data_IF_154895703481
#
_entry.id   IF_154895703481
#
_cell.length_a   1.000
_cell.length_b   1.000
_cell.length_c   1.000
_cell.angle_alpha   90.00
_cell.angle_beta   90.00
_cell.angle_gamma   90.00
#
_symmetry.space_group_name_H-M   'P 1'
#
loop_
_entity.id
_entity.type
_entity.pdbx_description
1 polymer ?
#
# COMPACT_ATOMS: atom_id res chain seq x y z
N UNK A 1 7.46 -58.45 -4.33
CA UNK A 1 7.66 -56.86 -4.18
C UNK A 1 6.63 -56.18 -2.83
N UNK A 2 7.14 -55.44 -1.38
CA UNK A 2 6.62 -55.33 -0.76
C UNK A 2 6.28 -54.12 -0.98
N UNK A 3 4.92 -53.60 -0.06
CA UNK A 3 4.55 -52.80 -0.37
C UNK A 3 5.16 -51.37 -0.15
N UNK A 4 5.00 -50.40 -1.17
CA UNK A 4 5.09 -48.97 -0.93
C UNK A 4 4.99 -48.11 0.57
N UNK A 5 6.00 -47.67 1.50
CA UNK A 5 5.24 -46.73 2.49
C UNK A 5 4.51 -45.78 1.97
N UNK A 6 3.33 -45.78 2.73
CA UNK A 6 2.30 -44.52 2.95
C UNK A 6 2.80 -43.22 3.24
N UNK A 7 3.26 -41.74 2.75
CA UNK A 7 3.82 -40.81 2.81
C UNK A 7 2.24 -40.44 3.98
N UNK A 8 2.96 -40.73 5.02
CA UNK A 8 1.89 -39.72 5.91
C UNK A 8 2.21 -37.81 5.39
N UNK A 9 0.86 -37.67 4.92
CA UNK A 9 0.79 -36.07 4.86
C UNK A 9 0.16 -35.45 6.41
N UNK A 10 1.34 -34.42 6.49
CA UNK A 10 1.22 -33.96 7.48
C UNK A 10 0.00 -33.22 7.85
N UNK A 11 -0.23 -33.01 9.13
CA UNK A 11 -1.59 -32.66 9.30
C UNK A 11 -1.86 -31.33 8.67
N UNK A 12 -2.92 -31.42 8.03
CA UNK A 12 -3.59 -29.78 7.34
C UNK A 12 -4.02 -28.75 8.23
N UNK A 13 -3.43 -28.01 8.85
CA UNK A 13 -3.91 -26.82 9.75
C UNK A 13 -5.27 -26.24 8.89
N UNK A 14 -6.12 -26.31 9.87
CA UNK A 14 -7.36 -25.76 9.61
C UNK A 14 -7.45 -24.27 8.84
N UNK A 15 -7.78 -23.79 7.70
CA UNK A 15 -8.33 -22.76 7.47
C UNK A 15 -8.94 -22.37 8.13
N UNK A 16 -8.48 -20.99 9.11
CA UNK A 16 -8.78 -20.39 10.46
C UNK A 16 -10.48 -19.60 9.20
N UNK A 17 -11.47 -19.94 9.57
CA UNK A 17 -12.73 -19.33 9.46
C UNK A 17 -13.07 -18.07 9.94
N UNK A 18 -12.96 -17.46 9.37
CA UNK A 18 -12.87 -15.82 10.10
C UNK A 18 -14.47 -15.43 10.04
N UNK A 19 -15.33 -15.86 10.73
CA UNK A 19 -16.52 -15.85 11.37
C UNK A 19 -16.58 -15.51 12.61
N UNK A 20 -17.40 -14.58 12.73
CA UNK A 20 -17.54 -13.61 14.25
C UNK A 20 -19.12 -13.56 14.62
N UNK A 21 -19.62 -14.51 15.03
CA UNK A 21 -20.76 -14.89 15.22
C UNK A 21 -21.43 -14.04 16.61
N UNK A 22 -22.69 -13.55 16.21
CA UNK A 22 -23.24 -12.71 17.15
C UNK A 22 -23.59 -13.61 18.51
N UNK A 23 -22.80 -13.49 20.18
CA UNK A 23 -23.36 -14.13 20.95
C UNK A 23 -25.24 -14.03 21.76
N UNK A 24 -26.06 -13.01 20.88
CA UNK A 24 -26.62 -12.74 21.30
C UNK A 24 -27.71 -13.43 20.52
N UNK A 25 -27.58 -13.64 18.83
CA UNK A 25 -28.45 -14.41 17.86
C UNK A 25 -28.25 -14.91 17.16
N UNK A 26 -26.27 -15.22 17.27
CA UNK A 26 -25.99 -16.51 16.23
C UNK A 26 -25.74 -15.60 14.73
N UNK A 27 -26.45 -14.12 14.63
CA UNK A 27 -25.70 -13.40 12.96
C UNK A 27 -24.45 -13.23 13.28
N UNK A 28 -23.63 -13.42 11.71
CA UNK A 28 -22.30 -12.73 11.74
C UNK A 28 -22.40 -11.79 11.84
N UNK A 29 -21.66 -11.12 12.74
CA UNK A 29 -21.21 -9.36 12.99
C UNK A 29 -20.47 -8.83 11.78
N UNK A 30 -20.42 -7.56 11.92
CA UNK A 30 -19.42 -6.94 11.02
C UNK A 30 -18.75 -5.74 11.86
N UNK A 31 -17.44 -5.45 11.51
CA UNK A 31 -17.02 -3.93 11.67
C UNK A 31 -17.88 -2.78 11.82
N UNK A 32 -17.58 -2.12 12.61
CA UNK A 32 -18.12 -0.47 12.22
C UNK A 32 -17.19 0.83 13.01
N UNK A 33 -16.93 0.57 11.26
CA UNK A 33 -15.91 2.11 11.38
C UNK A 33 -15.90 3.41 12.55
N UNK A 34 -17.33 3.69 12.74
CA UNK A 34 -17.61 5.03 13.60
C UNK A 34 -17.49 4.83 14.42
N UNK A 35 -17.74 3.24 15.19
CA UNK A 35 -17.48 2.57 16.63
C UNK A 35 -16.55 2.34 17.08
N UNK A 36 -16.30 1.63 15.98
CA UNK A 36 -14.62 1.09 15.91
C UNK A 36 -14.70 -0.45 17.30
N UNK A 37 -16.07 -1.08 16.95
CA UNK A 37 -16.46 -2.17 17.01
C UNK A 37 -17.41 -3.57 16.11
N UNK A 38 -17.47 -4.44 16.73
CA UNK A 38 -18.19 -5.45 15.95
C UNK A 38 -19.97 -5.05 16.46
N UNK A 39 -20.44 -4.83 15.06
CA UNK A 39 -22.16 -4.69 15.63
C UNK A 39 -22.77 -5.56 14.93
N UNK A 40 -23.39 -6.55 15.29
CA UNK A 40 -24.54 -6.96 14.94
C UNK A 40 -25.83 -6.09 14.27
N UNK A 41 -25.77 -6.64 12.16
CA UNK A 41 -27.16 -5.56 11.98
C UNK A 41 -28.51 -6.51 12.12
N UNK A 42 -28.82 -7.82 13.16
CA UNK A 42 -29.95 -8.40 12.62
C UNK A 42 -30.43 -7.77 14.37
N UNK A 43 -29.68 -8.12 15.05
CA UNK A 43 -30.17 -7.70 16.64
C UNK A 43 -29.57 -6.34 17.33
N UNK A 44 -28.97 -5.45 16.96
CA UNK A 44 -28.04 -4.23 17.31
C UNK A 44 -27.42 -4.75 18.23
N UNK A 45 -26.90 -6.06 18.76
CA UNK A 45 -25.39 -6.36 19.83
C UNK A 45 -24.57 -5.75 19.20
N UNK A 46 -23.49 -5.47 20.52
CA UNK A 46 -22.27 -4.51 19.89
C UNK A 46 -21.22 -5.65 20.23
N UNK A 47 -20.15 -5.52 20.23
CA UNK A 47 -19.00 -6.39 21.12
C UNK A 47 -17.48 -5.88 20.76
N UNK A 48 -16.58 -5.61 21.53
CA UNK A 48 -15.59 -5.03 21.86
C UNK A 48 -14.40 -5.56 20.74
N UNK A 49 -13.72 -5.66 19.74
CA UNK A 49 -12.22 -6.07 19.47
C UNK A 49 -11.23 -6.37 20.38
N UNK A 50 -11.26 -7.90 20.78
CA UNK A 50 -10.53 -8.55 21.85
C UNK A 50 -9.19 -7.45 22.15
N UNK A 51 -9.00 -6.48 23.66
CA UNK A 51 -8.26 -5.78 24.15
C UNK A 51 -7.19 -6.27 24.39
N UNK A 52 -6.97 -8.04 24.59
CA UNK A 52 -5.66 -8.60 24.65
C UNK A 52 -4.49 -8.52 23.54
N UNK A 53 -4.96 -8.14 22.30
CA UNK A 53 -4.22 -8.15 21.39
C UNK A 53 -3.85 -6.22 21.10
N UNK A 54 -4.74 -5.57 21.47
CA UNK A 54 -3.97 -3.66 21.20
C UNK A 54 -3.26 -3.43 22.05
N UNK A 55 -3.09 -4.22 23.25
CA UNK A 55 -1.95 -3.87 24.03
C UNK A 55 -0.73 -4.44 23.35
N UNK A 56 -0.40 -5.10 22.56
CA UNK A 56 0.84 -6.07 22.26
C UNK A 56 1.44 -4.71 21.13
N UNK A 57 2.79 -4.73 21.11
CA UNK A 57 3.31 -3.64 20.39
C UNK A 57 3.36 -4.44 19.14
N UNK A 58 2.98 -3.59 18.11
CA UNK A 58 3.23 -4.33 16.71
C UNK A 58 4.75 -4.71 16.31
N UNK A 59 5.92 -5.38 16.40
CA UNK A 59 6.81 -6.22 15.88
C UNK A 59 6.85 -5.90 15.02
N UNK A 60 8.43 -5.59 14.44
CA UNK A 60 9.00 -6.04 12.74
C UNK A 60 9.40 -7.26 13.08
N UNK A 61 9.36 -7.90 11.73
CA UNK A 61 10.01 -9.22 11.31
C UNK A 61 11.35 -8.68 10.53
N UNK A 62 12.39 -9.11 10.86
CA UNK A 62 13.78 -9.60 10.87
C UNK A 62 13.86 -9.91 9.00
N UNK A 63 14.43 -9.04 7.83
CA UNK A 63 14.13 -9.03 6.47
C UNK A 63 14.91 -10.50 6.02
N UNK A 64 16.41 -10.84 6.71
CA UNK A 64 17.26 -11.92 6.38
C UNK A 64 16.60 -13.21 6.82
N UNK A 65 15.87 -13.09 7.66
CA UNK A 65 15.42 -14.38 8.16
C UNK A 65 14.07 -14.70 7.25
N UNK A 66 13.25 -13.68 6.66
CA UNK A 66 12.28 -13.60 6.00
C UNK A 66 12.98 -14.31 4.57
N UNK A 67 13.67 -13.94 3.74
CA UNK A 67 14.27 -13.99 2.28
C UNK A 67 15.34 -15.82 2.70
N UNK A 68 15.42 -16.02 3.78
CA UNK A 68 16.51 -17.32 3.75
C UNK A 68 15.10 -18.14 4.21
N UNK A 69 14.17 -18.05 3.99
CA UNK A 69 13.03 -19.08 4.56
C UNK A 69 12.83 -19.58 6.08
N UNK A 70 13.27 -18.63 6.98
CA UNK A 70 13.74 -19.15 8.40
C UNK A 70 13.02 -18.66 9.77
N UNK A 71 12.00 -17.21 9.00
CA UNK A 71 10.73 -17.31 9.76
C UNK A 71 9.96 -18.00 10.50
N UNK A 72 9.61 -18.62 11.56
CA UNK A 72 9.14 -18.99 12.47
C UNK A 72 7.47 -19.33 11.57
N UNK A 73 6.85 -20.85 11.80
CA UNK A 73 5.99 -21.26 11.58
C UNK A 73 4.59 -19.99 11.80
N UNK A 74 4.64 -20.12 12.94
CA UNK A 74 3.46 -18.88 13.83
C UNK A 74 3.50 -17.76 12.83
N UNK A 75 4.17 -17.28 12.10
CA UNK A 75 4.37 -15.52 11.44
C UNK A 75 3.58 -16.03 9.97
N UNK A 76 3.33 -17.46 9.56
CA UNK A 76 2.82 -18.08 8.24
C UNK A 76 1.47 -18.30 8.31
N UNK A 77 0.69 -18.28 7.40
CA UNK A 77 -0.64 -18.53 7.11
C UNK A 77 -0.87 -19.19 5.96
N UNK A 78 -1.72 -20.51 5.70
CA UNK A 78 -2.17 -20.80 4.18
C UNK A 78 -3.77 -19.88 4.37
N UNK A 79 -3.66 -19.22 2.89
CA UNK A 79 -4.95 -19.00 2.77
C UNK A 79 -5.37 -19.68 1.25
N UNK A 80 -6.98 -19.34 0.90
CA UNK A 80 -7.26 -19.71 -0.47
C UNK A 80 -7.72 -18.44 -1.22
N UNK A 81 -6.87 -18.50 -2.24
CA UNK A 81 -6.60 -16.97 -3.05
C UNK A 81 -6.84 -17.91 -4.31
N UNK A 82 -7.34 -17.31 -5.29
CA UNK A 82 -7.89 -16.93 -6.69
C UNK A 82 -7.42 -15.87 -7.40
N UNK A 83 -6.28 -16.14 -8.92
CA UNK A 83 -5.90 -15.13 -9.61
C UNK A 83 -7.08 -14.73 -10.23
N UNK A 84 -7.32 -13.17 -10.33
CA UNK A 84 -8.41 -12.92 -11.36
C UNK A 84 -7.50 -12.62 -12.86
N UNK A 85 -8.42 -13.40 -13.77
CA UNK A 85 -7.81 -13.46 -14.96
C UNK A 85 -7.71 -12.37 -15.57
N UNK A 86 -8.40 -11.55 -15.45
CA UNK A 86 -8.52 -9.91 -16.04
C UNK A 86 -7.07 -9.06 -15.59
N UNK A 87 -7.39 -8.97 -14.01
CA UNK A 87 -6.59 -7.92 -13.00
C UNK A 87 -5.60 -8.60 -12.05
N UNK A 88 -5.34 -9.66 -12.45
CA UNK A 88 -4.29 -10.18 -11.71
C UNK A 88 -4.33 -10.26 -9.95
N UNK A 89 -5.25 -9.84 -9.90
CA UNK A 89 -5.82 -9.62 -8.60
C UNK A 89 -5.78 -10.78 -7.49
N UNK A 90 -5.37 -11.26 -6.42
CA UNK A 90 -5.38 -12.10 -5.81
C UNK A 90 -6.76 -11.95 -5.08
N UNK A 91 -7.44 -12.68 -4.87
CA UNK A 91 -9.12 -12.39 -4.05
C UNK A 91 -9.34 -13.75 -3.47
N UNK A 92 -8.89 -13.05 -2.18
CA UNK A 92 -9.08 -14.53 -1.05
C UNK A 92 -10.55 -14.55 -1.12
N UNK A 93 -10.82 -15.67 -0.81
CA UNK A 93 -12.44 -16.44 -0.65
C UNK A 93 -12.91 -16.75 0.80
N UNK A 94 -13.99 -16.29 1.25
CA UNK A 94 -14.50 -16.98 2.20
C UNK A 94 -15.02 -18.13 2.24
N UNK A 95 -14.73 -19.10 2.81
CA UNK A 95 -15.23 -20.55 3.13
C UNK A 95 -16.65 -21.28 2.70
N UNK A 96 -16.49 -22.04 1.79
CA UNK A 96 -17.56 -22.57 1.26
C UNK A 96 -18.32 -21.98 0.10
N UNK A 97 -18.06 -20.79 -0.91
CA UNK A 97 -18.49 -19.77 -2.05
C UNK A 97 -17.14 -20.65 -2.96
N UNK A 98 -17.70 -21.16 -4.02
CA UNK A 98 -17.09 -21.27 -5.48
C UNK A 98 -16.54 -20.80 -6.22
N UNK A 99 -17.48 -19.53 -6.13
CA UNK A 99 -16.97 -18.33 -7.34
C UNK A 99 -17.53 -17.11 -6.73
N UNK A 100 -17.36 -15.86 -7.23
CA UNK A 100 -17.42 -14.59 -6.98
C UNK A 100 -17.39 -13.52 -8.00
N UNK A 101 -17.37 -12.37 -8.10
CA UNK A 101 -17.18 -11.23 -8.48
C UNK A 101 -15.70 -10.12 -8.37
N UNK A 102 -14.71 -10.44 -8.59
CA UNK A 102 -13.23 -9.55 -8.29
C UNK A 102 -13.69 -8.01 -8.16
N UNK A 103 -13.13 -8.01 -6.79
CA UNK A 103 -13.88 -6.47 -6.56
C UNK A 103 -13.00 -5.08 -7.34
N UNK A 104 -11.78 -5.59 -8.06
CA UNK A 104 -11.30 -4.64 -8.57
C UNK A 104 -11.98 -4.41 -10.23
N UNK A 105 -12.27 -5.15 -10.97
CA UNK A 105 -12.56 -5.47 -12.20
C UNK A 105 -13.70 -5.65 -12.48
N UNK A 106 -14.97 -6.55 -11.39
CA UNK A 106 -16.08 -6.70 -11.68
C UNK A 106 -15.84 -8.12 -12.28
N UNK A 107 -15.27 -8.93 -12.62
CA UNK A 107 -14.95 -10.10 -13.72
C UNK A 107 -15.49 -11.48 -12.55
N UNK A 108 -15.86 -12.22 -13.46
CA UNK A 108 -16.05 -13.56 -12.55
C UNK A 108 -15.04 -14.32 -12.13
N UNK A 109 -15.26 -14.59 -11.34
CA UNK A 109 -13.58 -15.64 -10.95
C UNK A 109 -13.64 -16.90 -10.01
N UNK A 110 -13.59 -18.08 -10.58
CA UNK A 110 -14.21 -19.16 -10.10
C UNK A 110 -12.60 -19.97 -8.97
N UNK A 111 -13.03 -20.57 -8.03
CA UNK A 111 -11.82 -20.94 -7.00
C UNK A 111 -11.41 -21.51 -7.97
N UNK A 112 -9.67 -21.56 -7.61
CA UNK A 112 -8.82 -22.55 -8.06
C UNK A 112 -8.66 -22.92 -6.54
N UNK A 113 -8.52 -24.52 -6.66
CA UNK A 113 -8.32 -25.04 -5.42
C UNK A 113 -7.24 -24.86 -4.39
N UNK A 114 -6.14 -24.45 -4.93
CA UNK A 114 -4.82 -24.09 -4.28
C UNK A 114 -5.00 -23.20 -2.77
N UNK A 115 -4.16 -23.85 -2.17
CA UNK A 115 -4.09 -23.10 -1.22
C UNK A 115 -2.58 -22.29 -1.45
N UNK A 116 -2.21 -21.58 -0.29
CA UNK A 116 -1.03 -20.57 -1.14
C UNK A 116 -0.35 -20.05 0.56
N UNK A 117 1.25 -20.51 0.65
CA UNK A 117 1.28 -20.09 2.04
C UNK A 117 1.80 -18.02 1.89
N UNK A 118 1.58 -17.51 2.96
CA UNK A 118 1.52 -16.15 3.12
C UNK A 118 2.66 -15.58 4.64
N UNK A 119 3.12 -14.60 4.49
CA UNK A 119 3.33 -13.81 5.82
C UNK A 119 2.13 -13.40 6.38
N UNK A 120 1.85 -13.48 7.66
CA UNK A 120 0.53 -13.22 8.14
C UNK A 120 0.93 -11.37 8.19
N UNK A 121 -0.17 -10.90 8.37
CA UNK A 121 -0.19 -9.61 8.46
C UNK A 121 -0.51 -9.20 9.92
N UNK A 122 0.39 -8.09 10.34
CA UNK A 122 1.28 -7.66 11.60
C UNK A 122 0.36 -7.00 12.22
N UNK A 123 -0.12 -5.87 11.72
CA UNK A 123 -1.05 -5.04 11.85
C UNK A 123 -2.10 -4.60 10.55
N UNK A 124 -2.74 -3.93 10.98
CA UNK A 124 -4.32 -3.37 9.98
C UNK A 124 -4.28 -1.73 10.48
N UNK A 125 -4.70 -0.71 9.80
CA UNK A 125 -5.08 -0.38 9.62
C UNK A 125 -6.51 0.36 9.46
N UNK A 126 -7.37 0.52 11.12
CA UNK A 126 -8.82 0.27 10.77
C UNK A 126 -9.74 1.08 9.67
N UNK A 127 -10.50 0.70 9.13
CA UNK A 127 -11.83 1.78 8.47
C UNK A 127 -11.85 2.84 9.44
N UNK A 128 -12.08 3.70 9.18
CA UNK A 128 -13.01 5.36 9.82
C UNK A 128 -13.52 5.95 9.23
N UNK A 129 -13.68 5.75 7.81
CA UNK A 129 -14.90 6.40 6.65
C UNK A 129 -16.08 5.15 6.59
N UNK A 130 -17.08 5.59 7.13
CA UNK A 130 -18.62 4.51 6.07
C UNK A 130 -18.19 4.63 4.93
N UNK A 131 -18.96 3.84 4.21
CA UNK A 131 -18.75 3.50 2.65
C UNK A 131 -19.86 4.76 2.19
N UNK A 132 -20.96 5.49 2.61
CA UNK A 132 -21.46 6.71 2.81
C UNK A 132 -20.38 8.10 2.53
N UNK A 133 -19.39 8.15 3.49
CA UNK A 133 -18.82 9.16 3.26
C UNK A 133 -17.72 8.98 2.19
N UNK A 134 -17.41 8.27 1.92
CA UNK A 134 -16.52 7.45 0.63
C UNK A 134 -17.48 7.52 -0.86
N UNK A 135 -18.41 7.51 -0.82
CA UNK A 135 -19.30 7.80 -1.99
C UNK A 135 -19.82 9.10 -2.29
N UNK A 136 -20.02 9.92 -1.08
CA UNK A 136 -19.99 11.20 -1.16
C UNK A 136 -18.49 12.09 -1.64
N UNK A 137 -17.21 11.24 -1.37
CA UNK A 137 -16.03 12.02 -1.68
C UNK A 137 -16.28 11.41 -3.37
N UNK A 138 -16.57 10.30 -3.54
CA UNK A 138 -16.36 10.20 -5.14
C UNK A 138 -17.13 11.33 -5.87
N UNK A 139 -18.61 11.22 -5.10
CA UNK A 139 -19.92 12.53 -5.95
C UNK A 139 -19.01 13.71 -6.12
N UNK A 140 -18.01 13.77 -5.26
CA UNK A 140 -17.10 15.21 -5.52
C UNK A 140 -15.91 15.45 -6.59
N UNK A 141 -15.67 14.45 -6.42
CA UNK A 141 -14.39 14.14 -7.05
C UNK A 141 -14.86 14.06 -8.71
N UNK A 142 -16.25 13.27 -8.88
CA UNK A 142 -16.42 13.39 -10.18
C UNK A 142 -16.99 14.58 -10.84
N UNK A 143 -17.81 15.71 -9.71
CA UNK A 143 -18.15 17.03 -9.96
C UNK A 143 -17.40 17.98 -10.76
N UNK A 144 -15.81 17.88 -9.73
CA UNK A 144 -14.57 18.59 -10.50
C UNK A 144 -13.99 18.05 -11.56
N UNK A 145 -14.42 17.24 -12.36
CA UNK A 145 -14.09 16.98 -13.44
C UNK A 145 -14.59 17.47 -14.70
N UNK A 146 -14.33 18.68 -14.88
CA UNK A 146 -14.91 19.73 -15.77
C UNK A 146 -15.61 18.92 -17.37
N UNK A 147 -14.85 17.69 -17.81
CA UNK A 147 -14.91 17.29 -19.15
C UNK A 147 -15.64 15.61 -18.89
N UNK A 148 -16.28 15.66 -17.50
CA UNK A 148 -16.72 14.52 -17.18
C UNK A 148 -18.43 14.26 -18.33
N UNK A 149 -18.10 13.00 -18.81
CA UNK A 149 -20.14 13.00 -19.30
C UNK A 149 -20.81 13.06 -18.56
N UNK A 150 -21.72 13.88 -18.87
CA UNK A 150 -23.58 13.51 -18.00
C UNK A 150 -23.87 12.38 -17.78
N UNK A 151 -23.22 11.47 -18.43
CA UNK A 151 -23.86 9.70 -18.40
C UNK A 151 -23.16 9.50 -17.27
N UNK A 152 -21.80 9.74 -16.99
CA UNK A 152 -21.05 8.94 -16.04
C UNK A 152 -21.25 9.30 -15.05
N UNK A 153 -21.47 11.00 -14.62
CA UNK A 153 -21.95 11.31 -13.14
C UNK A 153 -23.51 10.86 -12.53
N UNK A 154 -24.72 10.49 -13.80
CA UNK A 154 -25.78 10.09 -13.69
C UNK A 154 -25.57 8.31 -13.26
N UNK A 155 -24.48 7.72 -13.73
CA UNK A 155 -24.09 6.01 -13.66
C UNK A 155 -23.61 6.19 -12.46
N UNK A 156 -22.41 6.77 -11.86
CA UNK A 156 -22.20 6.67 -11.00
C UNK A 156 -23.26 6.66 -9.39
N UNK A 157 -23.90 8.22 -9.33
CA UNK A 157 -25.03 8.39 -9.06
C UNK A 157 -26.22 7.38 -8.58
N UNK A 158 -26.64 6.43 -9.58
CA UNK A 158 -27.04 5.34 -9.43
C UNK A 158 -27.15 3.97 -8.37
N UNK A 159 -26.64 5.02 -7.26
CA UNK A 159 -26.76 4.15 -5.69
C UNK A 159 -25.50 2.42 -5.92
N UNK A 160 -24.56 2.71 -6.48
CA UNK A 160 -23.70 1.60 -6.48
C UNK A 160 -23.01 1.35 -5.29
N UNK A 161 -23.01 0.16 -4.49
CA UNK A 161 -22.08 0.26 -3.19
C UNK A 161 -20.82 0.25 -3.48
N UNK A 162 -20.19 1.40 -2.84
CA UNK A 162 -18.54 1.10 -3.05
C UNK A 162 -18.09 -0.18 -1.84
N UNK A 163 -17.03 -1.12 -2.32
CA UNK A 163 -16.63 -2.54 -1.59
C UNK A 163 -15.21 -1.85 -1.01
N UNK A 164 -15.43 -2.07 0.52
CA UNK A 164 -14.33 -1.99 1.09
C UNK A 164 -13.76 -2.73 1.28
N UNK A 165 -12.23 -2.85 1.23
CA UNK A 165 -11.07 -3.65 0.93
C UNK A 165 -10.04 -3.59 1.99
N UNK A 166 -9.01 -3.98 2.25
CA UNK A 166 -7.93 -4.63 2.75
C UNK A 166 -7.35 -4.45 2.01
N UNK A 167 -6.08 -3.87 1.43
CA UNK A 167 -5.33 -4.09 0.39
C UNK A 167 -3.90 -4.23 0.99
N UNK A 168 -3.18 -5.11 0.68
CA UNK A 168 -1.49 -5.39 1.20
C UNK A 168 -0.67 -4.41 1.28
N UNK A 169 0.20 -3.71 1.73
CA UNK A 169 1.66 -3.44 1.93
C UNK A 169 2.67 -3.98 2.94
N UNK A 170 4.09 -3.59 2.33
CA UNK A 170 4.89 -3.94 2.65
C UNK A 170 5.43 -2.44 3.44
N UNK A 171 5.89 -1.99 4.76
CA UNK A 171 6.39 -1.27 5.11
C UNK A 171 7.80 -1.92 4.89
N UNK A 172 9.10 -0.98 5.44
CA UNK A 172 10.73 -1.58 5.58
C UNK A 172 11.51 -0.44 6.23
N UNK A 173 11.82 -0.82 7.17
CA UNK A 173 12.86 -0.40 7.88
C UNK A 173 14.03 -0.14 7.97
N UNK A 174 15.15 0.75 7.88
CA UNK A 174 16.55 -0.22 7.21
C UNK A 174 17.60 1.66 7.78
N UNK A 175 18.93 1.31 8.77
CA UNK A 175 19.70 1.69 8.88
C UNK A 175 20.59 1.94 7.91
N UNK A 176 20.90 3.15 7.37
CA UNK A 176 21.56 3.95 5.80
C UNK A 176 23.07 4.79 6.35
N UNK A 177 23.95 3.86 5.92
CA UNK A 177 25.28 4.96 5.55
C UNK A 177 25.73 5.04 4.06
N UNK A 178 25.89 6.81 3.67
CA UNK A 178 26.14 6.73 2.52
C UNK A 178 27.45 7.98 2.37
N UNK A 179 28.24 7.20 1.75
CA UNK A 179 29.89 7.97 1.14
C UNK A 179 29.14 8.46 -0.22
N UNK A 180 29.81 9.48 -0.21
CA UNK A 180 29.10 10.31 -1.41
C UNK A 180 30.84 11.52 -2.26
N UNK A 181 30.80 11.17 -3.90
CA UNK A 181 31.51 12.26 -3.96
C UNK A 181 30.53 13.26 -5.31
N UNK A 182 31.12 14.50 -5.13
CA UNK A 182 30.20 15.16 -5.78
C UNK A 182 31.01 16.73 -6.29
N UNK A 183 30.45 17.43 -6.70
CA UNK A 183 30.68 18.78 -6.66
C UNK A 183 29.61 20.03 -6.27
N UNK A 184 30.33 20.70 -5.34
CA UNK A 184 29.72 22.07 -4.97
C UNK A 184 29.88 23.17 -5.90
N UNK A 185 28.51 23.73 -6.43
CA UNK A 185 29.08 25.09 -7.33
C UNK A 185 28.53 26.06 -6.80
N UNK A 186 29.44 27.33 -7.01
CA UNK A 186 29.14 28.79 -6.39
C UNK A 186 28.77 29.31 -7.28
N UNK A 187 27.44 30.38 -7.33
CA UNK A 187 27.27 31.21 -8.50
C UNK A 187 28.21 32.31 -8.38
N UNK A 188 28.79 33.17 -9.19
CA UNK A 188 29.19 34.47 -9.34
C UNK A 188 29.25 35.13 -10.70
N UNK A 189 29.45 36.36 -10.72
CA UNK A 189 28.42 37.44 -11.83
C UNK A 189 29.90 37.76 -12.65
N UNK A 190 29.98 37.73 -14.01
CA UNK A 190 30.85 38.50 -14.64
C UNK A 190 30.25 39.52 -15.51
N UNK A 191 30.51 40.61 -15.46
CA UNK A 191 30.34 41.77 -16.68
C UNK A 191 30.85 41.12 -18.15
N UNK A 192 30.00 41.30 -18.94
CA UNK A 192 30.05 41.51 -19.82
C UNK A 192 29.59 42.14 -20.62
N UNK A 193 30.56 42.73 -22.24
CA UNK A 193 30.12 43.84 -22.43
C UNK A 193 29.29 43.16 -24.35
N UNK A 194 27.71 43.54 -23.95
CA UNK A 194 27.11 42.32 -25.43
C UNK A 194 27.03 43.65 -26.18
N UNK A 195 26.75 43.26 -27.95
CA UNK A 195 25.96 44.61 -28.14
C UNK A 195 24.28 44.17 -28.43
N UNK A 196 23.75 45.26 -27.82
CA UNK A 196 22.21 45.04 -28.43
C UNK A 196 21.58 46.52 -28.71
N UNK A 197 21.08 46.14 -30.06
CA UNK A 197 20.70 47.36 -30.94
C UNK A 197 21.67 48.09 -31.83
N UNK A 198 23.05 47.54 -31.93
CA UNK A 198 23.74 48.27 -32.42
C UNK A 198 24.81 48.86 -31.33
N UNK A 199 24.42 48.73 -30.12
CA UNK A 199 25.29 49.59 -28.68
C UNK A 199 25.34 48.80 -27.23
N UNK A 200 27.05 48.62 -27.22
CA UNK A 200 27.55 48.14 -26.08
C UNK A 200 26.38 48.54 -25.15
N UNK A 201 26.35 47.35 -24.45
CA UNK A 201 25.42 47.15 -23.10
C UNK A 201 26.33 46.17 -21.95
N UNK A 202 26.33 46.66 -20.69
CA UNK A 202 27.08 45.85 -20.39
C UNK A 202 25.77 44.58 -19.46
N UNK A 203 26.15 43.48 -19.35
CA UNK A 203 25.04 42.81 -18.67
C UNK A 203 26.10 41.96 -17.75
N UNK A 204 25.56 41.60 -16.53
CA UNK A 204 25.61 40.59 -15.72
C UNK A 204 25.46 39.30 -15.99
N UNK A 205 26.43 38.39 -16.14
CA UNK A 205 25.92 37.26 -16.57
C UNK A 205 26.76 36.15 -15.90
N UNK A 206 25.43 35.07 -15.04
CA UNK A 206 26.09 34.28 -13.95
C UNK A 206 26.95 33.21 -14.23
N UNK A 207 28.10 32.69 -13.95
CA UNK A 207 28.59 31.45 -14.03
C UNK A 207 29.22 30.53 -12.74
N UNK A 208 29.47 29.55 -13.02
CA UNK A 208 29.71 28.65 -11.58
C UNK A 208 30.77 28.27 -11.42
N UNK A 209 31.50 28.63 -10.12
CA UNK A 209 32.82 28.02 -9.90
C UNK A 209 32.74 26.62 -9.28
N UNK A 210 32.87 25.46 -9.56
CA UNK A 210 33.01 24.29 -9.37
C UNK A 210 34.05 23.93 -8.07
N UNK A 211 33.97 23.55 -7.12
CA UNK A 211 34.86 22.26 -6.45
C UNK A 211 34.29 20.88 -5.96
N UNK A 212 35.23 20.02 -5.90
CA UNK A 212 35.56 18.90 -5.53
C UNK A 212 35.03 18.91 -3.93
N UNK A 213 33.90 17.89 -3.28
CA UNK A 213 33.30 17.52 -2.38
C UNK A 213 33.58 15.55 -2.21
N UNK A 214 33.46 15.58 -0.85
CA UNK A 214 33.35 14.24 -0.51
C UNK A 214 32.73 14.25 0.54
N UNK A 215 31.55 13.61 1.09
CA UNK A 215 31.30 13.44 2.45
C UNK A 215 30.69 11.92 2.89
N UNK A 216 30.10 12.19 3.88
CA UNK A 216 29.19 11.08 4.56
C UNK A 216 28.06 11.90 4.58
N UNK A 217 26.44 10.63 4.92
CA UNK A 217 24.98 10.69 5.55
C UNK A 217 24.28 9.62 6.10
N UNK A 218 24.19 9.86 6.95
CA UNK A 218 23.43 8.88 7.36
C UNK A 218 22.13 8.91 7.31
N UNK A 219 21.12 7.72 7.57
CA UNK A 219 19.35 7.92 7.49
C UNK A 219 19.05 6.70 8.32
N UNK A 220 18.38 6.67 9.46
CA UNK A 220 17.46 5.85 9.98
C UNK A 220 15.68 6.04 9.02
N UNK A 221 16.02 4.75 8.09
CA UNK A 221 14.34 4.73 7.46
C UNK A 221 13.04 3.95 8.27
N UNK A 222 11.78 4.61 8.64
CA UNK A 222 10.82 4.30 8.95
C UNK A 222 9.81 4.03 8.40
N UNK A 223 9.11 2.71 8.16
CA UNK A 223 8.02 2.47 7.37
C UNK A 223 7.95 3.12 5.99
N UNK A 224 8.74 2.53 5.42
CA UNK A 224 8.94 2.71 3.81
C UNK A 224 8.11 2.13 3.37
N UNK A 225 6.87 2.62 2.89
CA UNK A 225 5.25 1.85 2.43
C UNK A 225 5.51 1.73 1.23
N UNK A 226 5.59 0.28 0.56
CA UNK A 226 5.50 -0.09 -0.83
C UNK A 226 4.37 -0.98 -0.85
N UNK A 227 3.30 -0.90 -2.16
CA UNK A 227 2.36 -1.65 -2.33
C UNK A 227 2.76 -2.98 -2.69
N UNK A 228 1.95 -4.12 -1.73
CA UNK A 228 1.73 -5.31 -1.79
C UNK A 228 1.15 -6.33 -3.07
N UNK A 229 -0.11 -5.26 -3.85
CA UNK A 229 -0.71 -5.37 -4.71
C UNK A 229 -0.26 -4.82 -5.96
N UNK A 230 -0.95 -5.89 -7.31
CA UNK A 230 -1.08 -5.69 -8.66
C UNK A 230 -2.24 -5.19 -9.14
N UNK A 231 -3.08 -5.21 -8.48
CA UNK A 231 -4.98 -5.13 -8.57
C UNK A 231 -4.80 -3.67 -9.33
N UNK A 232 -4.36 -2.63 -8.54
CA UNK A 232 -4.80 -1.49 -8.97
C UNK A 232 -3.65 -0.56 -9.07
N UNK A 233 -3.47 0.17 -10.07
CA UNK A 233 -2.83 1.02 -10.93
C UNK A 233 -2.20 1.92 -9.54
N UNK A 234 -0.71 1.41 -9.77
CA UNK A 234 0.31 2.36 -8.85
C UNK A 234 -0.02 3.85 -8.69
N UNK A 235 -0.47 4.67 -9.27
CA UNK A 235 -0.43 6.19 -9.98
C UNK A 235 -2.16 6.36 -8.72
N UNK A 236 -3.12 5.20 -8.82
CA UNK A 236 -3.92 5.48 -7.63
C UNK A 236 -3.59 5.33 -6.40
N UNK A 237 -2.90 4.52 -5.98
CA UNK A 237 -2.75 4.11 -4.66
C UNK A 237 -1.67 5.03 -3.87
N UNK A 238 -0.47 5.67 -4.93
CA UNK A 238 0.67 6.62 -4.35
C UNK A 238 -0.27 7.94 -3.99
N UNK A 239 -1.50 8.20 -5.36
CA UNK A 239 -2.38 9.24 -4.75
C UNK A 239 -3.28 9.37 -3.70
N UNK A 240 -3.62 7.99 -2.62
CA UNK A 240 -4.17 7.89 -1.83
C UNK A 240 -3.36 8.44 -0.36
N UNK A 241 -1.85 8.20 -0.70
CA UNK A 241 -1.08 8.86 0.50
C UNK A 241 -1.55 10.70 1.09
N UNK A 242 -1.76 10.91 2.36
CA UNK A 242 -0.61 10.12 3.31
C UNK A 242 -1.56 8.73 4.03
N UNK A 243 -0.83 7.92 4.48
CA UNK A 243 -1.37 7.32 5.38
C UNK A 243 -1.01 7.31 6.83
N UNK A 244 -2.08 7.22 7.79
CA UNK A 244 -1.85 7.94 9.22
C UNK A 244 -1.41 6.25 9.82
N UNK A 245 0.19 6.31 9.69
CA UNK A 245 0.43 5.14 10.08
C UNK A 245 0.66 4.66 11.58
N UNK A 246 0.55 5.66 12.35
CA UNK A 246 1.06 6.17 13.82
C UNK A 246 -0.66 5.32 14.61
N UNK A 247 -1.63 5.35 13.39
CA UNK A 247 -2.75 4.63 13.83
C UNK A 247 -2.94 2.89 13.30
N UNK A 248 -2.22 2.48 13.57
CA UNK A 248 -1.85 1.05 12.70
C UNK A 248 -2.35 0.11 13.98
N UNK A 249 -2.93 -0.65 14.27
CA UNK A 249 -3.56 -1.99 15.38
C UNK A 249 -2.77 -3.16 15.32
N UNK A 250 -2.50 -4.01 15.80
CA UNK A 250 -2.05 -4.56 16.24
C UNK A 250 -3.08 -5.76 15.23
N UNK A 251 -2.84 -6.63 14.10
CA UNK A 251 -3.52 -7.50 13.35
C UNK A 251 -4.61 -8.17 14.01
N UNK A 252 -5.84 -7.98 13.94
CA UNK A 252 -6.63 -9.28 14.36
C UNK A 252 -7.65 -9.65 13.60
N UNK A 253 -8.41 -10.08 12.94
CA UNK A 253 -9.36 -10.32 11.85
C UNK A 253 -10.64 -10.49 11.87
N UNK A 254 -10.86 -9.46 13.49
CA UNK A 254 -12.40 -9.11 13.53
C UNK A 254 -12.77 -7.36 13.07
N UNK A 255 -11.04 -7.13 12.39
CA UNK A 255 -11.10 -5.81 11.61
C UNK A 255 -11.50 -6.03 10.05
N UNK A 256 -11.29 -7.07 9.96
CA UNK A 256 -12.20 -7.77 8.40
C UNK A 256 -13.35 -7.81 8.57
N UNK A 257 -13.74 -8.12 9.34
CA UNK A 257 -15.18 -8.51 9.69
C UNK A 257 -16.39 -7.70 8.34
N UNK A 258 -16.96 -8.03 7.53
CA UNK A 258 -18.11 -7.20 6.24
C UNK A 258 -17.15 -6.86 6.29
N UNK A 259 -15.68 -6.70 5.81
CA UNK A 259 -14.75 -6.24 4.59
C UNK A 259 -14.48 -7.80 3.34
N UNK A 260 -13.55 -7.04 2.70
CA UNK A 260 -12.22 -8.05 1.71
C UNK A 260 -11.33 -7.83 2.15
N UNK A 261 -10.20 -8.70 2.23
CA UNK A 261 -8.81 -8.34 2.00
C UNK A 261 -8.40 -8.73 0.89
N UNK A 262 -7.49 -8.89 0.68
CA UNK A 262 -6.45 -9.09 -1.19
C UNK A 262 -4.94 -9.66 -0.30
N UNK A 263 -4.66 -10.52 -0.87
CA UNK A 263 -3.69 -11.09 -0.77
C UNK A 263 -2.79 -10.71 -1.39
N UNK A 264 -1.00 -10.67 -0.80
CA UNK A 264 -0.23 -9.96 -1.43
C UNK A 264 0.50 -10.70 -2.67
N UNK A 265 0.79 -10.10 -4.25
CA UNK A 265 1.25 -10.10 -5.30
C UNK A 265 2.25 -10.28 -5.52
N UNK A 266 2.73 -9.27 -4.91
CA UNK A 266 4.27 -8.44 -4.68
C UNK A 266 5.39 -9.47 -3.83
N UNK A 267 5.95 -9.78 -3.88
CA UNK A 267 7.00 -10.51 -3.02
C UNK A 267 7.94 -9.79 -2.27
N UNK A 268 8.10 -10.14 -0.83
CA UNK A 268 8.32 -9.16 0.39
C UNK A 268 9.86 -8.81 -1.00
N UNK A 269 10.82 -9.60 -1.34
CA UNK A 269 11.94 -8.95 -1.94
C UNK A 269 11.92 -8.41 -3.47
N UNK A 270 10.74 -8.51 -4.45
CA UNK A 270 10.12 -7.25 -5.14
C UNK A 270 9.90 -6.07 -4.22
N UNK A 271 8.97 -5.96 -3.31
CA UNK A 271 8.65 -4.53 -2.75
C UNK A 271 9.91 -4.52 -2.12
N UNK A 272 11.24 -4.93 -1.67
CA UNK A 272 12.34 -4.51 -1.20
C UNK A 272 13.25 -3.89 -2.60
N UNK A 273 13.17 -4.10 -3.51
CA UNK A 273 13.64 -3.75 -4.29
C UNK A 273 12.80 -2.26 -4.86
N UNK A 274 11.62 -1.49 -4.46
CA UNK A 274 11.17 -0.87 -4.47
C UNK A 274 11.44 0.11 -3.85
N UNK A 275 11.15 -0.35 -2.44
CA UNK A 275 11.52 0.17 -1.27
C UNK A 275 13.13 0.90 -1.52
N UNK A 276 14.07 0.14 -1.62
CA UNK A 276 15.25 0.89 -2.14
C UNK A 276 15.28 1.95 -2.88
N UNK A 277 14.74 2.04 -3.74
CA UNK A 277 14.17 3.38 -4.95
C UNK A 277 14.02 3.88 -4.51
N UNK A 278 13.29 4.10 -3.68
CA UNK A 278 12.53 5.12 -2.73
C UNK A 278 13.59 5.74 -1.40
N UNK A 279 14.53 4.78 -0.61
CA UNK A 279 15.68 5.30 0.07
C UNK A 279 16.46 5.83 -0.73
N UNK A 280 17.03 5.69 -2.08
CA UNK A 280 18.42 5.99 -2.92
C UNK A 280 18.02 7.38 -3.00
N UNK A 281 16.76 7.73 -3.73
CA UNK A 281 15.71 9.08 -3.66
C UNK A 281 15.96 10.15 -2.64
N UNK A 282 15.77 9.78 -1.76
CA UNK A 282 15.56 10.15 -0.50
C UNK A 282 17.32 10.66 -0.22
N UNK A 283 17.78 9.95 0.04
CA UNK A 283 19.67 9.85 -0.03
C UNK A 283 19.96 10.27 -0.74
N UNK A 284 19.79 10.66 -1.72
CA UNK A 284 20.58 12.21 -3.34
C UNK A 284 20.32 12.95 -2.67
N UNK A 285 18.99 13.42 -2.01
CA UNK A 285 18.64 14.45 -1.53
C UNK A 285 19.24 15.10 -0.45
N UNK A 286 19.45 14.13 0.46
CA UNK A 286 19.89 14.72 1.53
C UNK A 286 22.09 15.13 1.54
N UNK A 287 22.62 13.84 0.57
CA UNK A 287 23.62 13.81 -0.56
C UNK A 287 23.68 15.67 -1.02
N UNK A 288 22.79 15.74 -1.98
CA UNK A 288 22.67 17.45 -2.56
C UNK A 288 22.67 18.50 -1.46
N UNK A 289 21.65 18.37 -0.45
CA UNK A 289 21.86 19.28 1.03
C UNK A 289 22.94 19.14 1.68
N UNK A 290 23.89 18.35 1.45
CA UNK A 290 25.32 18.24 2.49
C UNK A 290 26.30 18.92 1.75
N UNK A 291 26.57 18.54 0.33
CA UNK A 291 27.12 19.21 -0.83
C UNK A 291 26.95 20.98 -0.17
N UNK A 292 25.84 21.16 -0.47
CA UNK A 292 25.36 22.64 -0.12
C UNK A 292 26.19 23.92 -1.23
N UNK A 293 25.95 24.64 -1.26
CA UNK A 293 26.00 25.93 -2.54
C UNK A 293 24.88 26.03 -3.22
N UNK A 294 24.96 26.99 -4.52
CA UNK A 294 23.74 27.30 -5.00
C UNK A 294 22.92 26.39 -6.41
N UNK A 295 24.62 25.39 -6.93
CA UNK A 295 24.20 24.20 -7.68
C UNK A 295 25.07 22.74 -7.06
N UNK A 296 24.68 21.74 -7.19
CA UNK A 296 25.32 20.42 -7.10
C UNK A 296 25.46 19.47 -8.15
N UNK A 297 26.28 18.79 -7.83
CA UNK A 297 26.38 17.53 -9.11
C UNK A 297 26.85 16.67 -7.83
N UNK A 298 26.26 15.26 -7.93
CA UNK A 298 26.46 13.68 -7.67
C UNK A 298 27.06 13.18 -8.25
N UNK A 299 28.38 12.85 -7.69
CA UNK A 299 29.09 12.00 -9.23
C UNK A 299 28.95 10.26 -8.67
N UNK A 300 29.04 9.87 -7.37
CA UNK A 300 28.77 8.91 -6.90
C UNK A 300 28.28 8.82 -5.87
N UNK A 301 27.29 8.16 -5.22
CA UNK A 301 26.69 7.53 -4.13
C UNK A 301 27.01 5.81 -3.69
N UNK A 302 27.69 5.16 -2.66
CA UNK A 302 27.88 3.66 -1.92
C UNK A 302 26.83 3.76 -0.38
N UNK A 303 25.48 3.27 -0.52
CA UNK A 303 25.22 3.40 0.18
C UNK A 303 25.19 1.76 0.70
N UNK A 304 25.72 1.68 2.30
CA UNK A 304 25.34 0.39 3.36
C UNK A 304 23.89 0.23 4.34
N UNK A 305 23.03 -0.95 3.76
CA UNK A 305 22.35 -1.14 4.97
C UNK A 305 22.44 -1.66 5.90
N UNK A 306 22.28 -1.49 6.76
CA UNK A 306 21.97 -2.51 8.08
C UNK A 306 20.62 -2.55 8.84
N UNK A 307 20.25 -3.59 9.56
CA UNK A 307 19.03 -3.53 10.44
C UNK A 307 17.75 -3.36 9.61
N UNK A 308 18.03 -4.38 8.44
CA UNK A 308 16.51 -4.10 7.61
C UNK A 308 15.61 -5.05 8.06
N UNK A 309 14.56 -4.57 8.70
CA UNK A 309 12.99 -5.26 8.90
C UNK A 309 11.84 -4.46 7.87
N UNK A 310 11.02 -5.09 8.52
CA UNK A 310 9.47 -5.38 7.83
C UNK A 310 8.29 -5.54 8.32
N UNK A 311 7.01 -4.98 7.99
CA UNK A 311 6.08 -5.30 8.22
C UNK A 311 4.88 -5.83 7.18
N UNK A 312 4.00 -6.53 6.93
CA UNK A 312 2.79 -6.57 6.33
C UNK A 312 1.96 -6.11 7.05
N UNK A 313 1.03 -5.16 6.31
CA UNK A 313 0.22 -4.32 7.20
C UNK A 313 -0.92 -4.42 5.47
N UNK A 314 -2.30 -4.26 6.44
CA UNK A 314 -3.48 -3.86 5.96
C UNK A 314 -3.91 -2.29 5.59
N UNK A 315 -3.52 -1.90 4.69
CA UNK A 315 -4.75 -0.37 4.67
C UNK A 315 -5.72 -0.62 3.86
N UNK A 316 -6.88 0.37 4.25
CA UNK A 316 -8.24 0.23 4.30
C UNK A 316 -8.56 1.20 3.00
N UNK A 317 -8.78 -0.03 1.77
CA UNK A 317 -9.56 1.26 0.56
C UNK A 317 -10.73 0.98 0.15
N UNK A 318 -11.57 2.03 -0.10
CA UNK A 318 -12.99 2.03 -0.56
C UNK A 318 -12.98 2.10 -2.13
N UNK A 319 -13.48 0.80 -2.87
CA UNK A 319 -13.10 0.90 -4.47
C UNK A 319 -14.28 0.53 -5.02
N UNK A 320 -14.38 1.48 -5.76
CA UNK A 320 -16.15 1.38 -7.11
C UNK A 320 -15.22 1.08 -8.29
N UNK A 321 -15.52 -0.42 -9.27
CA UNK A 321 -15.47 -0.74 -10.12
C UNK A 321 -17.09 -0.68 -11.19
N UNK A 322 -16.62 0.13 -12.39
CA UNK A 322 -18.00 -0.10 -12.87
C UNK A 322 -17.11 0.01 -14.81
N UNK A 323 -18.20 -1.08 -15.19
CA UNK A 323 -17.78 -0.87 -16.80
C UNK A 323 -18.80 0.28 -17.74
N UNK A 324 -18.14 1.21 -18.71
CA UNK A 324 -18.70 2.30 -19.28
C UNK A 324 -17.84 2.37 -20.77
N UNK A 325 -18.92 1.97 -21.77
CA UNK A 325 -18.55 1.22 -23.11
C UNK A 325 -17.36 0.53 -23.19
N UNK A 326 -17.41 -0.43 -22.94
CA UNK A 326 -16.45 -1.61 -22.78
C UNK A 326 -15.43 -1.17 -21.88
N UNK A 327 -15.32 -0.06 -21.35
CA UNK A 327 -14.17 0.25 -20.83
C UNK A 327 -14.34 0.17 -18.87
N UNK A 328 -13.69 -0.61 -18.51
CA UNK A 328 -13.42 -1.34 -17.01
C UNK A 328 -12.87 0.60 -16.55
N UNK A 329 -13.22 1.15 -14.98
CA UNK A 329 -13.26 2.48 -14.65
C UNK A 329 -13.19 1.72 -13.33
N UNK A 330 -12.11 2.47 -12.48
CA UNK A 330 -12.16 2.17 -10.67
C UNK A 330 -11.48 3.75 -10.23
N UNK A 331 -12.37 3.62 -9.20
CA UNK A 331 -12.22 4.99 -8.13
C UNK A 331 -12.19 4.34 -6.89
N UNK A 332 -10.97 5.07 -5.97
CA UNK A 332 -10.52 4.23 -4.72
C UNK A 332 -10.90 5.45 -4.17
N UNK A 333 -10.97 5.34 -2.81
CA UNK A 333 -10.83 5.91 -1.51
C UNK A 333 -10.17 5.52 -0.37
N UNK A 334 -8.92 6.67 0.07
CA UNK A 334 -8.87 6.04 1.28
C UNK A 334 -9.59 6.13 2.54
N UNK A 335 -9.71 4.89 2.76
CA UNK A 335 -11.07 4.97 3.87
C UNK A 335 -10.50 4.93 5.59
N UNK A 336 -9.46 5.75 5.53
CA UNK A 336 -9.21 6.92 6.55
C UNK A 336 -9.54 8.35 6.45
N UNK A 337 -8.95 8.64 5.76
CA UNK A 337 -8.82 10.99 4.89
C UNK A 337 -9.66 10.85 4.27
N UNK A 338 -10.42 9.85 3.06
CA UNK A 338 -11.42 10.23 2.06
C UNK A 338 -10.85 10.72 0.93
N UNK A 339 -9.66 10.58 0.60
CA UNK A 339 -8.95 11.50 -0.29
C UNK A 339 -8.94 10.16 -0.83
N UNK A 340 -9.63 11.24 -2.22
CA UNK A 340 -10.14 10.13 -3.81
C UNK A 340 -9.08 9.75 -4.79
N UNK A 341 -8.75 8.58 -5.73
CA UNK A 341 -8.41 8.75 -7.00
C UNK A 341 -8.82 7.89 -7.99
N UNK A 342 -8.87 7.85 -9.09
CA UNK A 342 -9.77 7.44 -10.16
C UNK A 342 -9.30 7.03 -11.46
N UNK A 343 -10.15 6.86 -12.34
CA UNK A 343 -9.74 6.36 -13.47
C UNK A 343 -10.35 7.98 -14.17
N UNK A 344 -9.91 8.99 -15.28
CA UNK A 344 -10.59 9.78 -16.05
C UNK A 344 -10.70 8.82 -17.28
N UNK A 345 -12.29 8.99 -17.54
CA UNK A 345 -12.89 8.59 -18.86
C UNK A 345 -12.35 9.11 -20.45
#
# INVERSE_FOLDING_TARGET
MPPTPAFDDPPRTPVEEHRFPCSSCGSDMRFDPQQNLLVCDYCGNTESISDRRRHQPITELDFSKAITRQLPQAEMEEIRVSTCPNCAAQVEFDPGKHATVCPFCATPVVIDTGTSRHIKPRAVLPFALTETVARDAMTQWLGRLWFAPNNLQAYARKGRRMQGIYVPYWTYDADTQSSYSGERGTVYYVTQTVMRDGKPVQQQVPKVRWRSVSGRVSRFFDDVLVLGSRSLPKRFTDGLAPWDLAALEPYAPEYLAGFRAEAYAVTLEEGFAEARQIMDRMIERDVRFDIGGDRQQVHDIQTRLSNVTFKHVLLPVWLAAYKYQGKTYRFVVNGRTGKGQGARP
#
